data_IF_829239044631
#
_entry.id   IF_829239044631
#
_cell.length_a   1.000
_cell.length_b   1.000
_cell.length_c   1.000
_cell.angle_alpha   90.00
_cell.angle_beta   90.00
_cell.angle_gamma   90.00
#
_symmetry.space_group_name_H-M   'P 1'
#
loop_
_entity.id
_entity.type
_entity.pdbx_description
1 polymer ?
#
# COMPACT_ATOMS: atom_id res chain seq x y z
N UNK A 1 8.68 11.23 -5.88
CA UNK A 1 8.66 10.20 -6.61
C UNK A 1 7.81 10.17 -8.12
N UNK A 2 8.55 9.23 -8.58
CA UNK A 2 8.49 9.01 -9.99
C UNK A 2 7.57 8.41 -10.49
N UNK A 3 6.63 8.49 -11.68
CA UNK A 3 5.70 8.02 -12.11
C UNK A 3 5.75 6.45 -12.30
N UNK A 4 4.65 5.66 -12.01
CA UNK A 4 4.21 4.13 -11.82
C UNK A 4 4.52 3.79 -13.34
N UNK A 5 4.85 2.21 -13.43
CA UNK A 5 4.89 1.75 -14.49
C UNK A 5 3.75 1.93 -15.46
N UNK A 6 2.46 1.44 -14.68
CA UNK A 6 1.04 1.54 -15.42
C UNK A 6 0.40 2.78 -15.32
N UNK A 7 0.69 3.57 -13.55
CA UNK A 7 -0.12 4.44 -13.11
C UNK A 7 0.06 5.66 -14.02
N UNK A 8 1.03 6.16 -14.52
CA UNK A 8 1.92 6.92 -15.29
C UNK A 8 1.70 8.23 -14.75
N UNK A 9 1.73 8.35 -13.39
CA UNK A 9 1.19 9.70 -12.80
C UNK A 9 2.17 9.95 -11.90
N UNK A 10 3.19 10.88 -12.03
CA UNK A 10 4.44 11.30 -11.01
C UNK A 10 3.54 11.45 -9.57
N UNK A 11 4.39 10.74 -8.67
CA UNK A 11 4.18 10.58 -7.09
C UNK A 11 2.86 10.08 -6.74
N UNK A 12 2.50 9.19 -7.19
CA UNK A 12 1.19 8.18 -7.30
C UNK A 12 1.82 6.94 -8.18
N UNK A 13 1.41 5.86 -7.21
CA UNK A 13 1.84 4.63 -7.54
C UNK A 13 0.54 3.46 -7.50
N UNK A 14 -0.17 2.39 -8.16
CA UNK A 14 -1.23 1.80 -8.17
C UNK A 14 -1.30 0.44 -6.66
N UNK A 15 -1.98 0.05 -6.10
CA UNK A 15 -1.48 -0.86 -5.06
C UNK A 15 -0.66 -2.22 -5.92
N UNK A 16 -1.37 -2.62 -6.97
CA UNK A 16 -0.30 -3.54 -7.97
C UNK A 16 0.59 -3.01 -8.04
N UNK A 17 1.25 -1.57 -8.33
CA UNK A 17 2.39 -1.25 -8.67
C UNK A 17 3.46 -1.28 -7.09
N UNK A 18 2.76 -1.13 -5.84
CA UNK A 18 3.42 -0.68 -4.72
C UNK A 18 3.27 -2.35 -4.21
N UNK A 19 2.45 -2.91 -3.69
CA UNK A 19 2.74 -4.57 -3.25
C UNK A 19 4.17 -5.21 -3.63
N UNK A 20 4.57 -5.21 -4.63
CA UNK A 20 5.56 -5.87 -5.58
C UNK A 20 6.58 -5.10 -4.82
N UNK A 21 6.61 -4.09 -4.66
CA UNK A 21 8.44 -3.26 -4.27
C UNK A 21 8.09 -3.21 -2.50
N UNK A 22 7.38 -3.39 -1.67
CA UNK A 22 7.29 -3.51 -0.55
C UNK A 22 7.61 -4.88 0.43
N UNK A 23 8.43 -4.74 1.61
CA UNK A 23 8.84 -5.95 1.70
C UNK A 23 8.83 -5.89 3.25
N UNK A 24 8.56 -7.24 4.25
CA UNK A 24 8.77 -6.84 5.74
C UNK A 24 9.96 -6.25 6.10
N UNK A 25 9.71 -5.54 7.28
CA UNK A 25 10.74 -4.58 7.73
C UNK A 25 12.25 -5.22 8.53
N UNK A 26 11.53 -6.90 8.67
CA UNK A 26 12.70 -7.48 9.55
C UNK A 26 13.52 -8.50 8.08
N UNK A 27 13.18 -7.90 6.50
CA UNK A 27 13.94 -9.01 5.95
C UNK A 27 15.16 -8.52 5.11
N UNK A 28 16.29 -9.03 6.01
CA UNK A 28 17.47 -8.79 6.34
C UNK A 28 18.41 -8.75 4.52
N UNK A 29 17.31 -9.63 3.91
CA UNK A 29 17.95 -10.58 2.19
C UNK A 29 17.69 -9.61 1.38
N UNK A 30 16.04 -8.75 1.84
CA UNK A 30 15.58 -7.93 0.57
C UNK A 30 16.69 -7.03 0.13
N UNK A 31 16.70 -6.87 -1.30
CA UNK A 31 17.31 -5.80 -2.06
C UNK A 31 17.39 -4.44 -1.99
N UNK A 32 18.12 -4.03 -1.75
CA UNK A 32 17.70 -2.49 -1.05
C UNK A 32 17.38 -1.57 -2.16
N UNK A 33 16.93 -1.68 -3.48
CA UNK A 33 15.88 -1.03 -4.31
C UNK A 33 14.60 -1.81 -3.60
N UNK A 34 13.74 -2.38 -2.81
CA UNK A 34 12.37 -2.21 -2.18
C UNK A 34 12.61 -1.61 -0.78
N UNK A 35 11.25 -1.07 -1.07
CA UNK A 35 10.82 -0.51 0.43
C UNK A 35 10.54 -1.42 1.49
N UNK A 36 10.96 -1.01 2.74
CA UNK A 36 10.80 -1.19 3.90
C UNK A 36 9.31 -0.62 4.42
N UNK A 37 8.56 -2.06 4.75
CA UNK A 37 6.95 -2.11 5.34
C UNK A 37 6.93 -1.18 7.00
N UNK A 38 6.34 0.32 6.85
CA UNK A 38 6.05 0.13 8.26
C UNK A 38 4.15 0.36 8.63
N UNK A 39 4.18 -0.36 9.87
CA UNK A 39 2.62 -0.74 10.00
C UNK A 39 2.62 0.73 11.53
N UNK A 40 1.50 0.69 11.61
CA UNK A 40 0.96 1.26 12.87
C UNK A 40 0.30 0.64 13.79
N UNK A 41 1.16 0.10 15.05
CA UNK A 41 0.89 -1.04 15.85
C UNK A 41 -0.77 -0.76 16.70
N UNK A 42 -1.03 0.75 16.62
CA UNK A 42 -2.53 0.85 17.31
C UNK A 42 -3.74 1.29 16.47
N UNK A 43 -3.12 0.62 15.14
CA UNK A 43 -4.24 0.97 13.82
C UNK A 43 -5.56 1.49 13.64
N UNK A 44 -4.93 3.15 14.38
CA UNK A 44 -5.42 4.04 14.07
C UNK A 44 -4.75 4.99 13.09
N UNK A 45 -3.57 4.73 12.39
CA UNK A 45 -2.92 5.23 10.86
C UNK A 45 -3.17 3.98 9.58
N UNK A 46 -2.33 4.68 8.84
CA UNK A 46 -2.32 4.23 7.79
C UNK A 46 -0.84 3.38 7.81
N UNK A 47 -0.37 2.91 6.82
CA UNK A 47 0.68 1.86 6.33
C UNK A 47 1.66 3.07 5.33
N UNK A 48 2.64 3.07 5.24
CA UNK A 48 3.92 3.38 4.51
C UNK A 48 5.07 2.67 4.63
N UNK A 49 5.70 3.14 3.49
CA UNK A 49 6.80 2.31 3.44
C UNK A 49 8.13 3.01 2.57
N UNK A 50 9.20 2.87 3.30
CA UNK A 50 10.21 3.89 2.67
C UNK A 50 11.22 3.46 2.53
N UNK A 51 12.52 3.90 1.99
CA UNK A 51 13.94 3.70 1.67
C UNK A 51 14.68 4.82 1.89
N UNK A 52 15.95 4.76 2.47
CA UNK A 52 16.88 5.54 2.52
C UNK A 52 17.76 5.74 1.21
N UNK A 53 18.30 7.05 1.01
CA UNK A 53 19.26 7.51 0.25
C UNK A 53 20.26 6.29 -0.12
N UNK A 54 20.68 5.98 -1.02
CA UNK A 54 21.68 5.13 -1.21
C UNK A 54 23.06 5.93 -1.84
N UNK A 55 23.79 6.52 -0.79
CA UNK A 55 25.06 6.91 -1.15
C UNK A 55 26.05 6.30 -2.11
N UNK A 56 25.84 5.04 -1.81
CA UNK A 56 26.57 3.93 -2.87
C UNK A 56 26.65 3.72 -4.34
N UNK A 57 25.54 4.69 -4.03
CA UNK A 57 24.35 4.36 -5.76
C UNK A 57 24.63 5.65 -6.58
N UNK A 58 25.27 6.78 -5.73
CA UNK A 58 25.08 7.87 -6.47
C UNK A 58 23.52 8.48 -5.90
N UNK A 59 22.72 8.11 -5.20
CA UNK A 59 21.20 7.91 -5.41
C UNK A 59 21.23 8.76 -3.50
N UNK A 60 20.44 10.51 -3.82
CA UNK A 60 20.98 11.77 -2.87
C UNK A 60 19.58 11.59 -2.64
N UNK A 61 18.27 10.78 -3.38
CA UNK A 61 16.80 10.45 -2.37
C UNK A 61 16.62 9.79 -2.09
N UNK A 62 15.44 9.63 -0.81
CA UNK A 62 14.94 8.73 -0.45
C UNK A 62 13.71 8.36 -0.97
N UNK A 63 13.05 7.16 -0.93
CA UNK A 63 11.92 6.65 -1.29
C UNK A 63 10.95 7.09 -0.11
N UNK A 64 9.56 7.41 -0.23
CA UNK A 64 8.77 7.37 0.73
C UNK A 64 7.55 7.11 0.25
N UNK A 65 6.26 6.34 0.37
CA UNK A 65 4.64 5.83 0.10
C UNK A 65 4.53 5.02 1.15
N UNK A 66 3.04 6.59 0.85
CA UNK A 66 1.70 6.09 1.96
C UNK A 66 0.64 5.44 1.18
N UNK A 67 0.49 4.58 1.56
CA UNK A 67 -0.80 3.32 0.47
C UNK A 67 -1.44 2.85 1.77
N UNK A 68 -2.37 1.84 0.63
CA UNK A 68 -3.46 1.30 1.46
C UNK A 68 -3.43 0.36 1.28
N UNK A 69 -3.40 -0.96 2.60
CA UNK A 69 -3.39 -2.28 2.54
C UNK A 69 -4.66 -2.96 2.86
N UNK A 70 -5.11 -4.04 2.15
CA UNK A 70 -6.09 -4.58 2.70
C UNK A 70 -6.72 -4.89 4.20
N UNK A 71 -5.80 -5.00 5.02
CA UNK A 71 -5.90 -4.55 6.44
C UNK A 71 -6.22 -3.15 6.82
N UNK A 72 -5.66 -2.32 6.63
CA UNK A 72 -6.36 -0.81 6.57
C UNK A 72 -7.88 -0.09 6.02
N UNK A 73 -7.46 -0.98 5.10
CA UNK A 73 -8.98 -0.93 4.31
C UNK A 73 -10.45 -1.57 5.47
N UNK A 74 -9.74 -2.44 5.66
CA UNK A 74 -10.72 -3.95 6.45
C UNK A 74 -10.50 -2.79 8.02
N UNK A 75 -9.65 -2.11 8.71
CA UNK A 75 -9.90 -1.07 9.68
C UNK A 75 -11.02 0.01 9.39
N UNK A 76 -10.85 0.81 8.32
CA UNK A 76 -11.52 1.99 7.59
C UNK A 76 -13.09 1.49 7.82
N UNK A 77 -13.71 0.62 7.25
CA UNK A 77 -14.86 -0.40 6.59
C UNK A 77 -15.24 -0.42 8.08
N UNK A 78 -14.61 -0.96 9.13
CA UNK A 78 -14.95 -1.56 10.43
C UNK A 78 -15.14 -0.44 11.27
N UNK A 79 -14.71 1.22 10.80
CA UNK A 79 -15.01 1.84 11.68
C UNK A 79 -16.16 2.61 11.16
N UNK A 80 -16.51 2.91 9.77
CA UNK A 80 -17.57 3.16 9.17
C UNK A 80 -19.01 2.49 9.77
N UNK A 81 -19.22 1.05 9.80
CA UNK A 81 -19.60 0.17 10.79
C UNK A 81 -19.96 0.78 12.04
N UNK A 82 -18.77 0.43 12.87
CA UNK A 82 -18.73 0.99 14.09
C UNK A 82 -19.70 2.27 14.23
N UNK A 83 -19.39 3.24 13.79
CA UNK A 83 -19.99 4.73 13.88
C UNK A 83 -21.51 4.88 13.23
N UNK A 84 -21.65 4.04 12.35
CA UNK A 84 -23.19 4.11 11.73
C UNK A 84 -23.19 4.76 10.35
N UNK A 85 -22.26 5.00 9.78
CA UNK A 85 -22.07 5.54 8.78
C UNK A 85 -22.56 4.78 7.41
N UNK A 86 -23.18 5.05 6.60
CA UNK A 86 -24.23 4.18 5.67
C UNK A 86 -22.87 3.34 4.80
N UNK A 87 -20.96 4.13 4.79
CA UNK A 87 -20.40 2.88 3.95
C UNK A 87 -19.32 3.52 3.88
N UNK A 88 -18.72 2.63 2.94
CA UNK A 88 -17.09 3.54 2.35
C UNK A 88 -17.38 3.66 0.70
N UNK A 89 -16.21 4.76 0.96
CA UNK A 89 -15.92 4.80 -0.82
C UNK A 89 -14.81 4.38 -1.70
N UNK A 90 -14.33 3.52 -2.27
CA UNK A 90 -13.25 3.35 -3.04
C UNK A 90 -12.95 4.32 -3.95
N UNK A 91 -11.48 4.51 -4.11
CA UNK A 91 -10.97 5.62 -4.79
C UNK A 91 -10.31 4.77 -5.51
N UNK A 92 -9.53 4.53 -6.58
CA UNK A 92 -10.86 3.42 -7.65
C UNK A 92 -10.32 2.19 -7.81
N UNK A 93 -11.64 1.63 -8.83
CA UNK A 93 -11.39 0.30 -8.32
C UNK A 93 -10.04 0.17 -9.70
N UNK A 94 -9.47 0.72 -10.52
CA UNK A 94 -8.65 0.58 -11.06
C UNK A 94 -6.98 0.76 -10.23
N UNK A 95 -6.95 1.01 -9.38
CA UNK A 95 -5.82 0.99 -8.47
C UNK A 95 -5.48 -0.02 -7.79
N UNK A 96 -6.88 -1.07 -7.56
CA UNK A 96 -6.53 -1.93 -7.16
C UNK A 96 -5.94 -3.15 -8.04
N UNK A 97 -5.50 -3.98 -7.12
CA UNK A 97 -4.93 -5.57 -7.93
C UNK A 97 -6.42 -6.31 -8.50
N UNK A 98 -6.70 -6.18 -9.93
CA UNK A 98 -7.98 -6.56 -10.29
C UNK A 98 -7.28 -8.02 -10.48
N UNK A 99 -5.85 -7.85 -11.08
CA UNK A 99 -5.14 -9.35 -11.55
C UNK A 99 -5.13 -10.50 -10.88
N UNK A 100 -4.69 -9.93 -9.53
CA UNK A 100 -4.04 -10.69 -8.36
C UNK A 100 -2.53 -10.77 -8.38
N UNK A 101 -1.83 -10.10 -9.23
CA UNK A 101 -0.30 -9.81 -9.22
C UNK A 101 0.36 -9.88 -7.91
N UNK A 102 -0.21 -9.58 -7.09
CA UNK A 102 0.09 -9.33 -5.60
C UNK A 102 0.35 -10.61 -4.52
N UNK A 103 -0.55 -11.17 -4.47
CA UNK A 103 -0.41 -12.57 -3.72
C UNK A 103 -1.45 -13.81 -3.96
N UNK A 104 -1.96 -13.56 -5.57
CA UNK A 104 -3.06 -14.28 -6.38
C UNK A 104 -4.35 -13.75 -5.60
N UNK A 105 -4.69 -12.95 -5.39
CA UNK A 105 -6.17 -12.58 -4.58
C UNK A 105 -6.16 -11.31 -5.65
N UNK A 106 -7.47 -11.05 -6.27
CA UNK A 106 -8.05 -10.31 -7.07
C UNK A 106 -9.26 -9.25 -6.35
N UNK A 107 -8.66 -8.01 -6.30
CA UNK A 107 -9.50 -7.16 -5.85
C UNK A 107 -9.51 -7.01 -4.19
N UNK A 108 -8.08 -6.94 -3.66
CA UNK A 108 -7.70 -7.07 -2.21
C UNK A 108 -8.22 -6.05 -1.26
N UNK A 109 -7.81 -5.11 -1.62
CA UNK A 109 -8.53 -3.38 -0.73
C UNK A 109 -10.01 -3.45 -0.95
N UNK A 110 -10.68 -3.83 -1.72
CA UNK A 110 -12.09 -3.55 -2.05
C UNK A 110 -12.60 -5.08 -1.02
N UNK A 111 -11.91 -6.43 -1.34
CA UNK A 111 -13.01 -7.18 -0.80
C UNK A 111 -12.23 -7.14 1.21
N UNK A 112 -11.44 -6.82 1.47
CA UNK A 112 -11.26 -6.38 2.84
C UNK A 112 -12.17 -5.50 3.09
N UNK A 113 -12.67 -4.26 2.71
CA UNK A 113 -13.48 -3.19 2.95
C UNK A 113 -14.74 -3.92 2.95
N UNK A 114 -15.26 -4.82 1.86
CA UNK A 114 -16.80 -5.54 1.75
C UNK A 114 -16.51 -6.91 2.67
N UNK A 115 -15.51 -6.87 3.55
CA UNK A 115 -15.71 -8.29 3.90
C UNK A 115 -16.21 -7.76 5.73
N UNK A 116 -15.98 -6.22 6.06
CA UNK A 116 -15.36 -5.84 7.04
C UNK A 116 -16.74 -4.58 7.52
N UNK A 117 -17.34 -4.05 6.74
CA UNK A 117 -18.62 -3.60 6.22
C UNK A 117 -20.00 -4.15 7.53
#
# INVERSE_FOLDING_TARGET
GDEGTYSKIKGTLAYYETCTRVVSPTNARAPSTLLRRVTDPTKRLGTYAYRLPQKDKDEEEGFWLSYEEPETAAYKAAYAKAKGLGGVVLVDLSLDDARGACDGTKFPILRSAKMNL
#
